data_IF_860561021753
#
_entry.id   IF_860561021753
#
_cell.length_a   1.000
_cell.length_b   1.000
_cell.length_c   1.000
_cell.angle_alpha   90.00
_cell.angle_beta   90.00
_cell.angle_gamma   90.00
#
_symmetry.space_group_name_H-M   'P 1'
#
loop_
_entity.id
_entity.type
_entity.pdbx_description
1 polymer ?
#
# COMPACT_ATOMS: atom_id res chain seq x y z
N UNK A 1 -14.94 -12.32 -3.88
CA UNK A 1 -14.33 -11.56 -3.70
C UNK A 1 -14.24 -10.89 -2.02
N UNK A 2 -15.21 -9.63 -1.77
CA UNK A 2 -15.36 -9.40 -0.75
C UNK A 2 -15.58 -10.79 0.52
N UNK A 3 -16.89 -11.34 0.01
CA UNK A 3 -17.28 -12.35 0.98
C UNK A 3 -15.92 -13.84 1.04
N UNK A 4 -15.68 -13.85 -0.09
CA UNK A 4 -14.03 -15.03 -0.23
C UNK A 4 -13.06 -13.72 0.89
N UNK A 5 -12.88 -12.76 0.69
CA UNK A 5 -11.63 -12.39 1.62
C UNK A 5 -12.12 -12.54 3.17
N UNK A 6 -13.66 -12.17 3.38
CA UNK A 6 -14.13 -12.13 4.51
C UNK A 6 -14.00 -13.52 5.15
N UNK A 7 -14.42 -14.46 4.63
CA UNK A 7 -14.48 -16.26 4.79
C UNK A 7 -12.85 -16.21 5.23
N UNK A 8 -11.78 -15.87 4.33
CA UNK A 8 -10.27 -16.00 4.82
C UNK A 8 -10.09 -15.60 5.77
N UNK A 9 -10.34 -14.28 5.89
CA UNK A 9 -9.98 -13.57 7.34
C UNK A 9 -10.32 -14.43 8.64
N UNK A 10 -11.51 -14.55 8.51
CA UNK A 10 -11.94 -15.45 9.61
C UNK A 10 -11.29 -17.18 9.78
N UNK A 11 -10.82 -18.01 8.97
CA UNK A 11 -10.60 -18.32 9.06
C UNK A 11 -8.53 -18.73 9.59
N UNK A 12 -8.07 -17.34 9.04
CA UNK A 12 -6.55 -17.40 9.74
C UNK A 12 -6.97 -16.99 11.46
N UNK A 13 -7.86 -16.10 11.54
CA UNK A 13 -8.08 -16.18 12.72
C UNK A 13 -8.80 -17.05 14.25
N UNK A 14 -9.11 -17.98 13.33
CA UNK A 14 -9.67 -18.98 14.49
C UNK A 14 -8.15 -19.91 14.10
N UNK A 15 -7.10 -20.14 12.89
CA UNK A 15 -6.03 -20.83 13.03
C UNK A 15 -5.14 -19.69 13.90
N UNK A 16 -5.29 -18.61 14.68
CA UNK A 16 -4.22 -17.81 15.38
C UNK A 16 -3.46 -16.95 14.41
N UNK A 17 -3.77 -16.82 13.46
CA UNK A 17 -2.94 -16.17 12.34
C UNK A 17 -3.58 -14.65 11.90
N UNK A 18 -2.99 -13.64 12.12
CA UNK A 18 -3.64 -11.94 11.38
C UNK A 18 -3.75 -12.25 10.31
N UNK A 19 -4.86 -11.91 9.41
CA UNK A 19 -5.00 -12.08 8.08
C UNK A 19 -4.20 -10.54 7.64
N UNK A 20 -3.78 -10.66 6.22
CA UNK A 20 -3.51 -9.74 5.23
C UNK A 20 -4.82 -9.53 4.50
N UNK A 21 -5.53 -8.82 4.61
CA UNK A 21 -6.72 -8.34 3.39
C UNK A 21 -6.57 -7.65 2.62
N UNK A 22 -6.05 -7.88 1.07
CA UNK A 22 -5.95 -7.57 -0.40
C UNK A 22 -6.58 -7.17 -1.32
N UNK A 23 -7.67 -6.08 -0.60
CA UNK A 23 -8.91 -6.38 -2.03
C UNK A 23 -8.09 -5.31 -3.00
N UNK A 24 -7.07 -5.22 -4.15
CA UNK A 24 -6.38 -4.45 -4.93
C UNK A 24 -7.32 -4.00 -5.55
N UNK A 25 -7.68 -3.05 -6.22
CA UNK A 25 -8.24 -2.24 -7.59
C UNK A 25 -7.21 -2.01 -8.22
N UNK A 26 -7.26 -2.92 -9.47
CA UNK A 26 -6.06 -3.10 -10.46
C UNK A 26 -6.31 -1.37 -11.39
N UNK A 27 -4.51 -0.94 -11.86
CA UNK A 27 -4.10 0.44 -11.76
C UNK A 27 -4.14 0.22 -13.63
N UNK A 28 -4.43 -0.56 -14.53
CA UNK A 28 -4.52 -1.18 -15.80
C UNK A 28 -5.88 -0.45 -16.42
N UNK A 29 -5.80 0.70 -16.44
CA UNK A 29 -7.13 1.74 -17.07
C UNK A 29 -6.75 3.08 -17.31
N UNK A 30 -7.43 3.57 -17.77
CA UNK A 30 -7.57 5.11 -18.08
C UNK A 30 -8.05 6.24 -17.65
N UNK A 31 -8.44 5.79 -16.47
CA UNK A 31 -9.43 6.49 -15.81
C UNK A 31 -8.47 7.56 -14.92
N UNK A 32 -8.80 8.93 -14.53
CA UNK A 32 -8.10 9.11 -13.58
C UNK A 32 -8.23 9.77 -12.22
N UNK A 33 -7.32 10.22 -11.01
CA UNK A 33 -7.55 9.79 -9.70
C UNK A 33 -9.12 9.42 -8.91
N UNK A 34 -9.71 10.31 -9.64
CA UNK A 34 -11.63 10.71 -9.16
C UNK A 34 -11.90 9.14 -9.03
N UNK A 35 -11.75 8.40 -10.60
CA UNK A 35 -12.18 7.52 -11.01
C UNK A 35 -11.51 6.27 -10.01
N UNK A 36 -10.34 6.18 -9.56
CA UNK A 36 -9.64 5.07 -9.09
C UNK A 36 -9.98 5.66 -7.24
N UNK A 37 -10.39 6.26 -6.73
CA UNK A 37 -11.13 6.98 -5.55
C UNK A 37 -12.61 6.60 -5.55
N UNK A 38 -13.28 6.31 -6.90
CA UNK A 38 -14.71 5.78 -6.70
C UNK A 38 -14.40 4.08 -6.63
N UNK A 39 -13.86 3.57 -7.60
CA UNK A 39 -13.81 2.32 -7.40
C UNK A 39 -13.52 1.55 -6.01
N UNK A 40 -12.13 1.97 -5.54
CA UNK A 40 -11.58 2.08 -4.41
C UNK A 40 -12.61 2.35 -3.11
N UNK A 41 -13.29 3.33 -2.91
CA UNK A 41 -14.71 3.36 -2.26
C UNK A 41 -15.47 2.31 -2.23
N UNK A 42 -15.95 1.98 -3.65
CA UNK A 42 -17.16 0.51 -3.71
C UNK A 42 -16.56 -0.15 -3.40
N UNK A 43 -14.80 -0.69 -2.89
CA UNK A 43 -14.49 -2.00 -3.29
C UNK A 43 -14.48 -1.72 -1.44
N UNK A 44 -13.26 -0.90 -0.79
CA UNK A 44 -13.12 -1.01 0.44
C UNK A 44 -14.80 -1.16 1.27
N UNK A 45 -15.54 -0.22 0.75
CA UNK A 45 -17.11 -0.51 1.69
C UNK A 45 -17.72 -1.75 1.19
N UNK A 46 -17.82 -2.82 0.47
CA UNK A 46 -18.10 -4.15 0.65
C UNK A 46 -17.24 -4.91 0.85
N UNK A 47 -15.87 -4.44 1.49
CA UNK A 47 -15.14 -5.45 1.69
C UNK A 47 -15.33 -5.39 3.28
N UNK A 48 -15.39 -4.24 3.88
CA UNK A 48 -15.99 -4.13 5.19
C UNK A 48 -16.62 -4.04 5.55
N UNK A 49 -18.08 -4.43 4.84
CA UNK A 49 -19.60 -4.82 5.26
C UNK A 49 -19.46 -6.25 5.27
N UNK A 50 -19.08 -6.77 4.34
CA UNK A 50 -18.68 -8.36 4.65
C UNK A 50 -17.69 -9.00 5.78
N UNK A 51 -16.76 -8.50 5.76
CA UNK A 51 -15.83 -8.55 6.97
C UNK A 51 -16.53 -8.55 8.48
N UNK A 52 -17.43 -7.09 8.28
CA UNK A 52 -18.07 -7.11 9.66
C UNK A 52 -19.58 -7.73 9.90
N UNK A 53 -19.52 -8.55 8.84
CA UNK A 53 -21.20 -9.67 8.58
C UNK A 53 -20.34 -11.01 8.94
N UNK A 54 -19.95 -11.22 8.60
CA UNK A 54 -18.75 -12.29 8.92
C UNK A 54 -17.93 -12.76 10.44
N UNK A 55 -18.27 -11.47 11.23
CA UNK A 55 -17.47 -11.38 12.71
C UNK A 55 -16.49 -11.56 12.65
N UNK A 56 -15.16 -10.90 11.84
CA UNK A 56 -13.81 -10.52 11.62
C UNK A 56 -13.57 -9.54 13.03
N UNK A 57 -12.54 -9.84 13.50
CA UNK A 57 -11.82 -8.86 14.57
C UNK A 57 -10.93 -8.13 13.86
N UNK A 58 -12.03 -7.18 14.06
CA UNK A 58 -11.28 -6.01 13.35
C UNK A 58 -9.16 -5.62 13.45
N UNK A 59 -9.48 -5.56 14.71
CA UNK A 59 -8.61 -5.10 15.53
C UNK A 59 -7.19 -6.05 15.17
N UNK A 60 -7.18 -7.23 14.89
CA UNK A 60 -6.73 -8.60 14.68
C UNK A 60 -6.37 -8.74 12.85
N UNK A 61 -6.57 -7.87 12.52
CA UNK A 61 -6.45 -8.07 10.68
C UNK A 61 -5.41 -6.74 10.63
N UNK A 62 -4.73 -6.78 9.05
CA UNK A 62 -4.07 -5.82 8.48
C UNK A 62 -5.02 -5.06 7.47
N UNK A 63 -5.08 -4.65 6.66
CA UNK A 63 -5.27 -3.93 5.20
C UNK A 63 -4.60 -3.79 4.32
N UNK A 64 -4.18 -4.17 3.09
CA UNK A 64 -2.96 -4.17 1.87
C UNK A 64 -3.65 -3.64 0.75
N UNK A 65 -4.19 -2.34 0.85
CA UNK A 65 -5.27 -1.58 -0.36
C UNK A 65 -4.46 -0.92 -1.11
N UNK A 66 -4.69 -1.16 -2.43
CA UNK A 66 -3.96 0.00 -3.20
C UNK A 66 -3.99 2.19 -2.96
N UNK A 67 -2.99 2.52 -3.17
CA UNK A 67 -3.09 3.87 -3.35
C UNK A 67 -4.23 4.51 -4.38
N UNK A 68 -4.60 5.76 -4.33
CA UNK A 68 -5.40 6.25 -4.93
C UNK A 68 -4.50 6.73 -5.89
N UNK A 69 -4.63 6.67 -7.37
CA UNK A 69 -3.95 7.32 -7.80
C UNK A 69 -4.33 6.99 -9.53
N UNK A 70 -3.73 7.86 -10.75
CA UNK A 70 -4.28 7.71 -11.49
C UNK A 70 -4.28 6.40 -12.44
N UNK A 71 -4.94 6.38 -13.33
CA UNK A 71 -4.67 5.04 -13.62
C UNK A 71 -3.53 4.73 -15.35
N UNK A 72 -2.36 3.54 -15.10
CA UNK A 72 -1.60 3.50 -15.69
C UNK A 72 -1.70 4.16 -17.43
N UNK A 73 -2.25 3.48 -17.90
CA UNK A 73 -3.23 4.07 -19.39
C UNK A 73 -3.61 5.75 -19.75
N UNK A 74 -3.93 6.51 -18.75
CA UNK A 74 -4.03 7.48 -18.74
C UNK A 74 -3.53 9.00 -18.90
N UNK A 75 -2.27 8.60 -18.95
CA UNK A 75 -1.38 9.64 -19.50
C UNK A 75 -1.27 10.74 -18.17
N UNK A 76 -2.47 10.81 -17.56
CA UNK A 76 -2.40 11.65 -16.26
C UNK A 76 -1.53 11.09 -15.31
N UNK A 77 -0.67 12.32 -14.94
CA UNK A 77 0.18 12.29 -13.42
C UNK A 77 -0.46 12.54 -12.08
N UNK A 78 -0.28 12.42 -10.92
CA UNK A 78 -0.59 12.81 -9.85
C UNK A 78 0.71 13.11 -9.03
N UNK A 79 0.60 14.02 -8.37
CA UNK A 79 1.96 14.55 -7.24
C UNK A 79 1.60 13.47 -6.24
N UNK A 80 2.53 13.23 -5.34
CA UNK A 80 2.37 12.57 -4.40
C UNK A 80 1.64 13.24 -3.16
N UNK A 81 1.40 14.59 -3.12
CA UNK A 81 0.84 14.96 -2.45
C UNK A 81 -0.54 15.03 -2.92
N UNK A 82 -1.14 14.52 -4.04
CA UNK A 82 -1.97 14.83 -4.47
C UNK A 82 -2.97 13.57 -4.30
N UNK A 83 -1.69 12.16 -4.20
CA UNK A 83 -2.24 10.90 -4.48
C UNK A 83 -2.70 10.72 -2.48
N UNK A 84 -1.97 11.87 -1.54
CA UNK A 84 -1.72 11.84 -0.22
C UNK A 84 -3.23 12.01 0.19
N UNK A 85 -3.63 12.78 -0.59
CA UNK A 85 -4.97 13.89 -0.51
C UNK A 85 -6.00 12.57 -0.38
N UNK A 86 -5.87 12.49 -1.83
CA UNK A 86 -7.40 11.13 -1.98
C UNK A 86 -7.02 10.28 -1.65
N UNK A 87 -6.15 9.38 -1.12
CA UNK A 87 -5.77 8.34 -0.64
C UNK A 87 -6.21 8.25 1.05
N UNK A 88 -6.03 9.28 1.63
CA UNK A 88 -6.23 8.97 3.17
C UNK A 88 -7.69 10.04 3.40
N UNK A 89 -7.78 11.10 2.83
CA UNK A 89 -9.49 11.23 2.85
C UNK A 89 -10.37 9.94 2.64
N UNK A 90 -10.15 9.06 1.45
CA UNK A 90 -10.85 8.33 1.48
C UNK A 90 -11.39 7.20 2.67
N UNK A 91 -9.88 6.85 3.00
CA UNK A 91 -9.59 6.23 4.25
C UNK A 91 -10.67 6.37 5.35
N UNK A 92 -10.53 8.27 5.68
CA UNK A 92 -10.91 8.16 7.09
C UNK A 92 -12.67 8.36 6.55
N UNK A 93 -12.84 8.57 5.04
CA UNK A 93 -14.36 8.22 5.11
C UNK A 93 -14.73 6.39 4.91
N UNK A 94 -14.30 5.55 5.14
CA UNK A 94 -14.82 4.09 4.77
C UNK A 94 -13.67 3.41 5.55
N UNK A 95 -13.01 3.35 6.14
CA UNK A 95 -11.87 2.75 7.20
C UNK A 95 -12.48 2.74 8.85
N UNK A 96 -12.85 1.55 9.32
CA UNK A 96 -12.82 1.47 10.90
C UNK A 96 -11.73 2.25 11.64
N UNK A 97 -11.90 2.91 12.71
CA UNK A 97 -11.07 3.37 13.74
C UNK A 97 -10.19 2.35 14.15
N UNK A 98 -10.90 1.04 14.72
CA UNK A 98 -10.17 -0.12 15.34
C UNK A 98 -9.18 -0.73 14.39
N UNK A 99 -8.97 -0.97 13.18
CA UNK A 99 -8.19 -1.08 12.10
C UNK A 99 -7.31 -0.69 12.83
N UNK A 100 -5.67 -1.36 13.22
CA UNK A 100 -4.61 -1.15 13.29
C UNK A 100 -3.33 -0.53 12.34
N UNK A 101 -3.60 -1.24 11.21
CA UNK A 101 -2.99 -0.04 10.24
C UNK A 101 -3.13 -0.51 8.77
N UNK A 102 -2.68 -0.10 7.63
CA UNK A 102 -2.62 -0.73 6.43
C UNK A 102 -1.56 -0.38 5.65
N UNK A 103 -0.89 -1.21 4.88
CA UNK A 103 0.47 -1.56 4.31
C UNK A 103 -0.46 -1.61 2.91
N UNK A 104 0.36 -0.92 2.57
CA UNK A 104 0.01 -0.21 0.68
C UNK A 104 1.18 -1.14 -0.03
N UNK A 105 0.03 -2.14 -1.14
CA UNK A 105 1.12 -2.44 -2.52
C UNK A 105 1.07 -1.32 -3.18
N UNK A 106 2.60 -1.99 -3.80
CA UNK A 106 2.95 -1.05 -4.76
C UNK A 106 2.49 -0.81 -6.09
N UNK A 107 1.55 -1.70 -6.48
CA UNK A 107 0.97 -2.24 -7.92
C UNK A 107 2.43 -1.89 -8.86
N UNK A 108 2.35 -1.20 -9.76
CA UNK A 108 2.84 -0.90 -10.84
C UNK A 108 3.83 0.20 -11.03
N UNK A 109 4.03 0.87 -9.54
CA UNK A 109 4.67 2.40 -9.03
C UNK A 109 5.87 1.92 -9.53
N UNK A 110 7.26 2.71 -9.77
CA UNK A 110 8.76 2.29 -9.51
C UNK A 110 8.71 2.69 -7.98
N UNK A 111 10.39 2.24 -7.61
CA UNK A 111 10.83 1.96 -6.25
C UNK A 111 10.61 3.94 -5.52
N UNK A 112 11.02 5.06 -6.70
CA UNK A 112 11.13 5.64 -5.97
C UNK A 112 9.78 6.33 -5.97
N UNK A 113 8.42 6.31 -6.86
CA UNK A 113 7.75 7.12 -6.81
C UNK A 113 6.63 5.97 -5.17
N UNK A 114 6.77 4.80 -5.24
CA UNK A 114 6.45 4.20 -4.29
C UNK A 114 6.54 4.98 -2.46
N UNK A 115 7.91 4.58 -2.81
CA UNK A 115 8.39 5.98 -1.47
C UNK A 115 8.06 7.15 -1.36
N UNK A 116 7.67 8.56 -2.46
CA UNK A 116 7.33 9.15 -2.22
C UNK A 116 6.17 9.55 -2.11
N UNK A 117 5.05 8.64 -2.49
CA UNK A 117 3.76 8.41 -1.82
C UNK A 117 2.99 8.33 -0.82
N UNK A 118 4.17 7.55 -0.49
CA UNK A 118 4.04 6.82 0.95
C UNK A 118 4.40 8.05 1.87
N UNK A 119 5.44 8.18 1.42
CA UNK A 119 6.06 9.49 2.57
C UNK A 119 5.12 10.96 2.76
N UNK A 120 4.43 11.31 1.61
CA UNK A 120 3.61 11.85 1.61
C UNK A 120 2.09 11.86 1.97
N UNK A 121 1.51 10.79 2.17
CA UNK A 121 0.78 10.32 3.27
C UNK A 121 1.09 10.10 4.86
N UNK A 122 2.30 10.17 5.17
CA UNK A 122 2.33 10.12 6.36
C UNK A 122 3.19 11.67 6.58
N UNK A 123 3.09 12.26 5.87
CA UNK A 123 3.46 13.93 6.25
C UNK A 123 2.62 14.54 6.38
N UNK A 124 1.26 13.79 5.79
CA UNK A 124 -0.28 14.76 5.84
C UNK A 124 -0.15 15.31 6.96
N UNK A 125 -0.61 16.26 7.48
CA UNK A 125 -1.37 16.87 8.49
C UNK A 125 -2.93 17.05 8.80
N UNK A 126 -3.46 15.12 8.68
CA UNK A 126 -4.34 14.95 9.03
C UNK A 126 -4.98 13.61 9.83
N UNK A 127 -5.97 13.66 10.86
CA UNK A 127 -5.37 12.88 12.15
C UNK A 127 -5.76 11.27 11.15
N UNK A 128 -5.22 10.58 11.40
CA UNK A 128 -4.95 9.06 10.86
C UNK A 128 -5.09 7.94 12.05
N UNK A 129 -6.02 7.18 12.55
CA UNK A 129 -6.20 6.21 13.84
C UNK A 129 -5.39 5.41 13.07
N UNK A 130 -5.26 5.00 11.85
CA UNK A 130 -4.40 3.49 11.59
C UNK A 130 -2.58 4.11 11.40
N UNK A 131 -2.09 3.13 11.11
CA UNK A 131 -0.68 3.22 10.90
C UNK A 131 -0.76 2.94 9.07
N UNK A 132 -0.14 3.80 8.44
CA UNK A 132 0.09 3.39 7.06
C UNK A 132 1.75 2.86 6.85
N UNK A 133 1.89 1.97 6.62
CA UNK A 133 3.15 1.58 5.93
C UNK A 133 3.20 0.84 4.32
N UNK A 134 4.25 -0.41 4.28
CA UNK A 134 4.48 -0.91 3.03
C UNK A 134 4.55 -2.23 3.23
N UNK A 135 3.30 -2.41 1.70
CA UNK A 135 3.61 -4.15 1.59
C UNK A 135 4.53 -4.48 0.09
N UNK A 136 5.83 -4.07 -0.25
CA UNK A 136 6.14 -4.13 -1.60
C UNK A 136 7.09 -4.78 -2.01
N UNK A 137 6.48 -5.45 -3.18
CA UNK A 137 7.49 -6.35 -3.36
C UNK A 137 8.27 -5.90 -4.76
N UNK A 138 7.70 -5.34 -6.02
CA UNK A 138 8.28 -4.79 -6.78
C UNK A 138 9.23 -3.51 -6.79
N UNK A 139 8.81 -2.39 -6.02
CA UNK A 139 9.17 -1.42 -5.35
C UNK A 139 10.59 -1.89 -4.12
N UNK A 140 10.67 -2.83 -3.84
CA UNK A 140 11.46 -3.15 -2.98
C UNK A 140 12.80 -4.13 -3.23
N UNK A 141 12.57 -4.40 -4.48
CA UNK A 141 13.15 -5.53 -4.91
C UNK A 141 13.86 -5.26 -6.26
N UNK A 142 13.41 -4.46 -6.90
CA UNK A 142 13.17 -4.37 -8.64
C UNK A 142 14.85 -3.85 -8.49
N UNK A 143 15.67 -2.50 -8.07
CA UNK A 143 16.95 -2.40 -8.08
C UNK A 143 17.93 -3.85 -7.25
N UNK A 144 17.69 -4.14 -6.68
CA UNK A 144 18.48 -5.43 -5.74
C UNK A 144 18.28 -6.95 -7.28
N UNK A 145 17.21 -6.90 -8.08
CA UNK A 145 17.36 -8.17 -8.97
C UNK A 145 17.90 -7.66 -10.45
N UNK A 146 17.88 -6.83 -10.30
CA UNK A 146 18.35 -6.13 -11.90
C UNK A 146 20.45 -5.91 -11.40
N UNK A 147 20.57 -5.53 -10.23
CA UNK A 147 22.30 -5.67 -10.23
C UNK A 147 22.50 -7.58 -9.60
N UNK A 148 21.59 -7.96 -9.05
CA UNK A 148 22.11 -9.48 -8.93
C UNK A 148 22.49 -10.58 -10.04
N UNK A 149 21.52 -10.08 -11.55
CA UNK A 149 21.42 -10.67 -12.65
C UNK A 149 21.41 -12.19 -12.18
N UNK A 150 21.31 -12.62 -11.40
CA UNK A 150 21.70 -14.15 -11.15
C UNK A 150 23.48 -14.66 -11.00
N UNK A 151 23.83 -13.70 -10.90
CA UNK A 151 25.29 -13.93 -10.38
C UNK A 151 25.75 -13.49 -9.06
N UNK A 152 25.86 -14.86 -8.41
CA UNK A 152 26.25 -15.20 -6.93
C UNK A 152 27.63 -13.47 -6.59
N UNK A 153 28.24 -13.66 -7.26
CA UNK A 153 29.51 -12.08 -7.67
C UNK A 153 28.67 -11.00 -6.59
N UNK A 154 27.47 -10.66 -7.14
CA UNK A 154 26.91 -9.54 -6.92
C UNK A 154 25.96 -9.56 -5.72
N UNK A 155 25.74 -10.66 -5.29
CA UNK A 155 25.02 -11.09 -3.91
C UNK A 155 24.79 -9.66 -3.22
N UNK A 156 26.10 -9.00 -2.52
CA UNK A 156 26.51 -8.07 -1.52
C UNK A 156 25.95 -6.80 -2.19
N UNK A 157 26.32 -6.88 -3.89
CA UNK A 157 25.91 -5.36 -4.47
C UNK A 157 24.15 -5.54 -3.94
N UNK A 158 23.70 -6.40 -4.70
CA UNK A 158 22.14 -6.80 -4.64
C UNK A 158 21.38 -6.35 -3.38
N UNK A 159 22.67 -7.27 -2.16
CA UNK A 159 21.54 -6.76 -1.01
C UNK A 159 21.85 -5.28 -0.77
N UNK A 160 22.75 -4.55 -0.38
CA UNK A 160 23.03 -3.16 -0.63
C UNK A 160 21.71 -2.59 -1.02
N UNK A 161 21.76 -2.70 -2.19
CA UNK A 161 20.31 -1.76 -2.95
C UNK A 161 19.24 -2.08 -2.21
N UNK A 162 18.84 -3.63 -2.21
CA UNK A 162 17.67 -3.97 -1.24
C UNK A 162 17.53 -3.43 0.40
N UNK A 163 18.86 -3.31 1.16
CA UNK A 163 18.82 -2.51 2.23
C UNK A 163 18.52 -1.23 2.42
N UNK A 164 19.21 -0.49 1.13
CA UNK A 164 18.73 1.25 0.66
C UNK A 164 17.39 1.26 0.44
N UNK A 165 16.97 0.53 -0.05
CA UNK A 165 15.49 0.96 -0.46
C UNK A 165 14.34 0.39 0.76
N UNK A 166 14.91 -0.53 1.45
CA UNK A 166 13.85 -0.96 2.86
C UNK A 166 14.33 0.16 3.43
N UNK A 167 15.52 0.97 4.29
CA UNK A 167 15.68 2.16 4.30
C UNK A 167 14.59 3.60 3.96
N UNK A 168 14.84 3.67 3.16
CA UNK A 168 13.81 4.63 2.06
C UNK A 168 12.57 4.16 2.68
N UNK A 169 12.19 3.29 1.99
CA UNK A 169 10.68 3.05 2.75
C UNK A 169 10.51 3.16 4.45
N UNK A 170 11.56 2.61 5.09
CA UNK A 170 11.34 3.02 6.65
C UNK A 170 11.12 4.28 7.01
N UNK A 171 11.92 5.14 6.22
CA UNK A 171 11.78 6.63 6.15
C UNK A 171 10.48 7.30 5.92
N UNK A 172 9.65 7.06 4.96
CA UNK A 172 8.59 7.18 4.01
C UNK A 172 7.58 6.62 5.44
N UNK A 173 7.29 5.95 6.28
CA UNK A 173 6.61 5.28 7.02
C UNK A 173 6.29 6.53 8.07
N UNK A 174 7.37 7.02 8.15
CA UNK A 174 7.72 8.22 9.77
C UNK A 174 7.78 9.74 9.06
N UNK A 175 7.48 9.67 7.61
CA UNK A 175 7.26 11.09 7.19
C UNK A 175 8.92 12.15 6.92
N UNK A 176 9.40 10.78 6.89
CA UNK A 176 11.02 11.44 6.88
C UNK A 176 11.95 11.36 5.94
N UNK A 177 11.49 10.68 4.86
CA UNK A 177 12.02 10.73 3.78
C UNK A 177 11.97 11.69 2.92
N UNK A 178 13.22 12.41 2.16
CA UNK A 178 13.99 13.68 2.07
C UNK A 178 14.32 13.38 0.32
N UNK A 179 14.14 12.23 -0.36
CA UNK A 179 14.77 12.03 -1.20
C UNK A 179 15.43 11.08 -1.47
N UNK A 180 15.80 11.12 -2.39
CA UNK A 180 17.02 9.72 -3.21
C UNK A 180 18.42 9.80 -2.78
N UNK A 181 18.83 9.04 -1.66
CA UNK A 181 20.12 9.64 -1.05
C UNK A 181 21.20 8.44 -2.13
N UNK A 182 21.94 8.92 -2.62
CA UNK A 182 22.90 7.87 -3.28
C UNK A 182 24.31 7.86 -1.94
N UNK A 183 24.19 6.53 -1.51
CA UNK A 183 25.18 5.93 -0.60
C UNK A 183 26.77 5.92 -1.53
#
# INVERSE_FOLDING_TARGET
NAKDLASYAVLCQEAGLVPIVEPEVLMDWKNDIEGCRDATERTLTAVFEELVAAGVAIEGMVLKPNMVIPGKESGIKASPEEVAEATVRLFRKVLPKELVGAVFLSGGQSEIEATENLNAMNKLELEQPWKLSFSYGRALQDSAIKLWSGNAANAEKAKQAFIHRAHMNSLATVGKYEGETHE
#
